data_IF_988589316969
#
_entry.id   IF_988589316969
#
_cell.length_a   1.000
_cell.length_b   1.000
_cell.length_c   1.000
_cell.angle_alpha   90.00
_cell.angle_beta   90.00
_cell.angle_gamma   90.00
#
_symmetry.space_group_name_H-M   'P 1'
#
loop_
_entity.id
_entity.type
_entity.pdbx_description
1 polymer ?
#
# COMPACT_ATOMS: atom_id res chain seq x y z
N UNK A 1 15.65 -29.42 14.66
CA UNK A 1 16.01 -28.92 12.84
C UNK A 1 14.83 -28.82 11.85
N UNK A 2 15.32 -28.44 11.30
CA UNK A 2 14.30 -27.66 10.32
C UNK A 2 13.87 -28.91 9.25
N UNK A 3 13.00 -28.98 8.82
CA UNK A 3 12.23 -29.56 7.48
C UNK A 3 12.71 -29.19 6.16
N UNK A 4 12.55 -29.96 4.84
CA UNK A 4 13.43 -29.66 3.67
C UNK A 4 12.60 -28.07 3.38
N UNK A 5 11.08 -27.91 3.35
CA UNK A 5 10.68 -26.74 3.00
C UNK A 5 10.65 -25.67 3.47
N UNK A 6 11.22 -26.14 5.35
CA UNK A 6 11.67 -24.65 5.96
C UNK A 6 12.80 -24.16 5.37
N UNK A 7 13.84 -24.99 5.22
CA UNK A 7 15.55 -25.02 4.50
C UNK A 7 14.95 -24.06 3.17
N UNK A 8 14.27 -24.92 2.51
CA UNK A 8 14.43 -24.31 1.18
C UNK A 8 13.36 -22.89 0.90
N UNK A 9 12.51 -22.18 2.42
CA UNK A 9 11.64 -20.91 2.17
C UNK A 9 12.67 -20.00 2.84
N UNK A 10 13.51 -20.70 4.22
CA UNK A 10 14.84 -20.01 4.58
C UNK A 10 15.60 -18.93 3.74
N UNK A 11 16.56 -20.04 2.56
CA UNK A 11 17.16 -20.06 1.54
C UNK A 11 16.97 -18.59 0.15
N UNK A 12 15.42 -19.05 0.33
CA UNK A 12 14.68 -18.16 -0.96
C UNK A 12 14.23 -16.86 -0.39
N UNK A 13 13.71 -16.75 1.20
CA UNK A 13 13.14 -15.62 1.66
C UNK A 13 14.55 -14.47 2.28
N UNK A 14 15.87 -15.61 2.14
CA UNK A 14 17.17 -14.58 2.41
C UNK A 14 17.57 -14.09 1.38
N UNK A 15 17.76 -14.89 0.22
CA UNK A 15 17.92 -13.87 -1.18
C UNK A 15 16.89 -12.49 -1.45
N UNK A 16 15.66 -13.10 -1.33
CA UNK A 16 14.62 -11.81 -1.53
C UNK A 16 14.02 -10.98 -0.53
N UNK A 17 14.30 -11.18 0.62
CA UNK A 17 14.00 -9.94 1.75
C UNK A 17 14.49 -8.24 1.41
N UNK A 18 15.51 -8.22 1.03
CA UNK A 18 15.96 -7.13 0.86
C UNK A 18 15.22 -6.49 -0.22
N UNK A 19 15.08 -6.72 -1.91
CA UNK A 19 14.48 -6.90 -2.72
C UNK A 19 13.03 -6.48 -2.32
N UNK A 20 12.26 -6.84 -1.95
CA UNK A 20 11.23 -7.08 -1.21
C UNK A 20 10.63 -5.34 -0.20
N UNK A 21 11.74 -5.39 0.12
CA UNK A 21 11.74 -4.50 1.59
C UNK A 21 12.22 -3.17 0.58
N UNK A 22 12.83 -3.02 -0.37
CA UNK A 22 13.56 -1.86 -0.69
C UNK A 22 12.03 -1.50 -1.78
N UNK A 23 11.19 -2.52 -2.48
CA UNK A 23 10.10 -2.27 -3.20
C UNK A 23 9.51 -1.73 -2.01
N UNK A 24 8.95 -1.92 -1.22
CA UNK A 24 8.20 -1.57 -0.39
C UNK A 24 8.44 -0.25 0.45
N UNK A 25 9.74 0.08 0.73
CA UNK A 25 10.43 1.10 1.02
C UNK A 25 9.89 2.44 -0.07
N UNK A 26 10.26 2.26 -1.32
CA UNK A 26 9.76 2.63 -2.51
C UNK A 26 8.54 2.92 -2.53
N UNK A 27 7.41 2.12 -2.68
CA UNK A 27 6.33 2.25 -2.60
C UNK A 27 5.67 2.92 -1.52
N UNK A 28 6.08 3.06 -0.17
CA UNK A 28 5.91 4.06 0.63
C UNK A 28 6.43 5.48 0.71
N UNK A 29 7.41 5.40 0.02
CA UNK A 29 8.01 7.22 -0.81
C UNK A 29 7.46 7.60 -2.00
N UNK A 30 7.01 7.20 -2.34
CA UNK A 30 6.20 6.78 -3.52
C UNK A 30 5.02 7.51 -3.39
N UNK A 31 4.46 6.52 -2.55
CA UNK A 31 3.06 7.57 -2.07
C UNK A 31 2.72 8.49 -1.91
N UNK A 32 3.37 9.42 -0.38
CA UNK A 32 3.38 10.77 -0.42
C UNK A 32 3.16 11.84 -1.64
N UNK A 33 4.27 10.99 -2.22
CA UNK A 33 4.65 12.29 -3.86
C UNK A 33 3.49 12.24 -4.94
N UNK A 34 2.73 10.49 -4.56
CA UNK A 34 1.43 11.05 -5.44
C UNK A 34 0.33 11.65 -4.67
N UNK A 35 0.15 11.57 -3.46
CA UNK A 35 -0.42 12.41 -2.83
C UNK A 35 -1.02 14.08 -2.76
N UNK A 36 0.50 14.32 -2.82
CA UNK A 36 0.82 15.45 -3.20
C UNK A 36 0.95 15.86 -4.59
N UNK A 37 0.80 15.18 -5.46
CA UNK A 37 0.89 15.40 -7.36
C UNK A 37 -0.88 14.90 -7.38
N UNK A 38 -1.93 14.63 -5.98
CA UNK A 38 -3.26 14.47 -6.34
C UNK A 38 -3.82 15.98 -5.77
N UNK A 39 -3.55 16.90 -4.85
CA UNK A 39 -3.52 17.85 -4.48
C UNK A 39 -3.84 18.82 -5.31
N UNK A 40 -3.48 19.19 -6.13
CA UNK A 40 -4.00 20.28 -7.76
C UNK A 40 -4.68 19.67 -7.78
N UNK A 41 -5.28 18.23 -8.42
CA UNK A 41 -6.61 17.69 -8.82
C UNK A 41 -7.71 18.04 -7.96
N UNK A 42 -7.20 17.57 -6.75
CA UNK A 42 -8.15 17.84 -5.64
C UNK A 42 -9.10 19.46 -5.80
N UNK A 43 -7.68 20.06 -5.89
CA UNK A 43 -8.11 21.54 -5.06
C UNK A 43 -9.50 22.40 -6.35
N UNK A 44 -8.89 21.43 -7.66
CA UNK A 44 -9.31 21.99 -9.10
C UNK A 44 -10.87 21.34 -8.54
N UNK A 45 -10.95 19.97 -8.74
CA UNK A 45 -12.14 19.54 -8.15
C UNK A 45 -13.14 20.12 -7.29
N UNK A 46 -12.57 20.65 -5.84
CA UNK A 46 -13.03 20.85 -5.29
C UNK A 46 -13.13 22.69 -5.63
N UNK A 47 -12.81 23.06 -6.14
CA UNK A 47 -13.18 24.73 -6.54
C UNK A 47 -13.48 24.61 -7.67
N UNK A 48 -13.77 23.90 -8.88
CA UNK A 48 -14.72 24.24 -10.07
C UNK A 48 -16.13 24.54 -9.81
N UNK A 49 -16.46 23.89 -8.74
CA UNK A 49 -17.73 24.26 -8.10
C UNK A 49 -18.14 25.76 -7.82
N UNK A 50 -17.05 27.03 -7.59
CA UNK A 50 -17.18 28.00 -7.34
C UNK A 50 -17.20 29.05 -9.03
N UNK A 51 -16.52 28.23 -9.70
CA UNK A 51 -16.66 28.83 -10.50
C UNK A 51 -17.51 28.90 -11.90
N UNK A 52 -18.01 27.41 -12.06
CA UNK A 52 -18.53 27.19 -13.20
C UNK A 52 -20.11 26.93 -12.56
N UNK A 53 -20.82 28.06 -12.04
CA UNK A 53 -22.38 28.20 -11.38
C UNK A 53 -23.18 27.44 -12.33
N UNK A 54 -22.71 27.20 -13.61
CA UNK A 54 -24.02 26.59 -14.59
C UNK A 54 -23.94 25.17 -14.53
N UNK A 55 -22.91 24.34 -13.77
CA UNK A 55 -22.82 23.02 -13.89
C UNK A 55 -24.03 22.56 -12.41
N UNK A 56 -23.52 23.89 -11.38
CA UNK A 56 -24.43 23.63 -10.48
C UNK A 56 -26.13 23.29 -10.23
N UNK A 57 -27.39 23.01 -11.33
CA UNK A 57 -27.51 22.63 -11.35
C UNK A 57 -28.29 21.37 -11.45
N UNK A 58 -27.11 20.27 -12.18
CA UNK A 58 -27.36 18.81 -12.48
C UNK A 58 -26.39 18.68 -11.10
N UNK A 59 -25.37 18.98 -10.55
CA UNK A 59 -24.35 18.25 -9.81
C UNK A 59 -24.97 18.06 -8.23
N UNK A 60 -25.89 19.15 -7.91
CA UNK A 60 -26.16 19.23 -6.51
C UNK A 60 -27.81 18.49 -6.05
N UNK A 61 -27.51 16.85 -6.58
CA UNK A 61 -28.71 16.39 -6.34
C UNK A 61 -28.53 15.21 -5.40
N UNK A 62 -26.84 14.88 -6.09
CA UNK A 62 -26.74 13.60 -5.09
C UNK A 62 -24.98 13.50 -5.32
N UNK A 63 -24.06 13.44 -4.39
CA UNK A 63 -22.68 13.09 -3.93
C UNK A 63 -22.01 12.48 -5.41
N UNK A 64 -21.36 13.42 -5.85
CA UNK A 64 -21.06 12.97 -7.15
C UNK A 64 -20.67 11.19 -7.15
N UNK A 65 -20.66 10.95 -8.36
CA UNK A 65 -20.25 9.65 -8.47
C UNK A 65 -19.06 9.46 -8.57
N UNK A 66 -18.27 10.47 -9.43
CA UNK A 66 -16.39 10.80 -9.40
C UNK A 66 -15.76 10.69 -8.08
N UNK A 67 -16.37 11.46 -7.30
CA UNK A 67 -15.71 12.09 -6.21
C UNK A 67 -15.67 10.15 -5.13
N UNK A 68 -16.84 9.48 -5.12
CA UNK A 68 -17.32 8.47 -4.48
C UNK A 68 -16.09 7.12 -5.10
N UNK A 69 -15.80 7.27 -6.83
CA UNK A 69 -15.23 6.44 -7.12
C UNK A 69 -13.62 7.25 -6.65
N UNK A 70 -13.07 8.02 -7.28
CA UNK A 70 -11.87 8.31 -6.97
C UNK A 70 -11.47 7.96 -5.12
N UNK A 71 -12.51 8.44 -4.18
CA UNK A 71 -12.11 7.92 -2.91
C UNK A 71 -12.02 6.47 -2.59
N UNK A 72 -12.51 5.95 -3.20
CA UNK A 72 -12.64 3.90 -3.12
C UNK A 72 -11.30 4.03 -3.70
N UNK A 73 -10.59 4.10 -4.93
CA UNK A 73 -9.71 3.62 -5.69
C UNK A 73 -8.57 4.30 -4.51
N UNK A 74 -8.71 5.17 -3.75
CA UNK A 74 -7.63 6.09 -2.68
C UNK A 74 -7.73 5.32 -1.87
N UNK A 75 -8.58 4.49 -1.06
CA UNK A 75 -8.89 3.42 -0.07
C UNK A 75 -8.38 1.71 -0.73
N UNK A 76 -8.71 1.72 -2.16
CA UNK A 76 -8.03 0.45 -2.14
C UNK A 76 -6.56 0.71 -2.72
N UNK A 77 -5.54 0.97 -2.75
CA UNK A 77 -4.70 1.82 -3.31
C UNK A 77 -3.99 1.60 -1.92
N UNK A 78 -4.30 2.42 -0.24
CA UNK A 78 -3.34 2.24 0.70
C UNK A 78 -3.66 1.25 1.34
N UNK A 79 -5.23 0.41 1.72
CA UNK A 79 -4.95 -0.61 1.62
C UNK A 79 -4.20 -1.72 1.01
N UNK A 80 -4.12 -1.87 -0.31
CA UNK A 80 -2.99 -2.75 -0.85
C UNK A 80 -1.44 -2.65 -0.41
N UNK A 81 -1.51 -1.10 0.01
CA UNK A 81 0.04 -0.95 0.36
C UNK A 81 0.35 -1.74 1.93
N UNK A 82 -0.57 -1.37 2.73
CA UNK A 82 -0.31 -1.85 3.92
C UNK A 82 -0.58 -3.26 3.98
N UNK A 83 -1.73 -4.31 3.23
CA UNK A 83 -1.70 -5.66 3.03
C UNK A 83 -0.26 -6.16 2.58
N UNK A 84 0.31 -4.99 1.28
CA UNK A 84 1.57 -5.70 1.28
C UNK A 84 3.03 -5.61 2.26
N UNK A 85 2.62 -4.86 3.13
CA UNK A 85 3.76 -4.39 4.26
C UNK A 85 3.67 -5.59 5.02
N UNK A 86 2.43 -5.66 5.55
CA UNK A 86 2.10 -6.46 6.80
C UNK A 86 2.27 -8.12 6.20
N UNK A 87 2.40 -8.72 5.27
CA UNK A 87 2.67 -9.81 4.58
C UNK A 87 4.23 -9.98 4.62
N UNK A 88 4.88 -8.79 4.54
CA UNK A 88 6.31 -8.77 4.09
C UNK A 88 6.32 -9.32 5.52
N UNK A 89 5.99 -8.41 6.48
CA UNK A 89 6.34 -8.61 8.39
C UNK A 89 6.40 -9.98 8.79
N UNK A 90 4.97 -10.71 8.61
CA UNK A 90 4.84 -12.05 8.83
C UNK A 90 5.66 -12.85 8.36
N UNK A 91 6.25 -12.99 7.00
CA UNK A 91 7.20 -13.76 6.37
C UNK A 91 8.97 -13.21 7.29
N UNK A 92 8.77 -12.19 7.66
CA UNK A 92 10.11 -11.64 8.00
C UNK A 92 10.00 -12.24 9.50
N UNK A 93 8.74 -12.63 10.15
CA UNK A 93 9.29 -12.90 11.53
C UNK A 93 9.21 -14.33 11.64
N UNK A 94 8.29 -15.46 10.34
CA UNK A 94 8.83 -16.44 9.90
C UNK A 94 10.17 -16.99 10.19
N UNK A 95 10.77 -16.28 9.34
CA UNK A 95 11.85 -16.54 9.24
C UNK A 95 13.19 -16.31 10.50
N UNK A 96 12.77 -15.34 10.79
CA UNK A 96 13.48 -15.67 12.57
C UNK A 96 13.18 -16.17 13.37
N UNK A 97 11.93 -17.18 13.08
CA UNK A 97 11.50 -17.93 14.00
C UNK A 97 12.46 -18.74 13.62
N UNK A 98 12.44 -19.63 12.40
CA UNK A 98 13.34 -20.72 12.15
C UNK A 98 14.23 -20.45 11.95
N UNK A 99 15.33 -19.22 12.09
CA UNK A 99 16.31 -19.25 12.73
C UNK A 99 17.38 -19.52 13.68
N UNK A 100 15.80 -18.58 14.98
CA UNK A 100 15.89 -19.48 16.09
C UNK A 100 15.95 -20.59 16.20
N UNK A 101 15.32 -21.05 15.99
CA UNK A 101 15.20 -22.71 15.94
C UNK A 101 16.25 -23.32 15.47
N UNK A 102 16.61 -23.02 14.58
CA UNK A 102 18.24 -23.72 13.87
C UNK A 102 19.38 -23.30 14.62
N UNK A 103 19.46 -22.23 15.22
CA UNK A 103 20.51 -21.89 16.47
C UNK A 103 20.53 -22.45 17.75
N UNK A 104 19.45 -22.97 18.19
CA UNK A 104 19.07 -23.84 19.49
C UNK A 104 19.01 -22.97 20.50
N UNK A 105 18.77 -21.79 20.24
CA UNK A 105 18.22 -20.53 21.27
C UNK A 105 16.83 -20.47 21.57
N UNK A 106 16.39 -21.38 22.42
CA UNK A 106 15.01 -21.79 23.04
C UNK A 106 14.88 -20.69 24.04
#
# INVERSE_FOLDING_TARGET
>A
MLNERERLFVERWAADREREKRFLYQLLTGLPVGFLFSLPVMFILLTSKYWFKRADMVANSQMSAGVILVAVIFIAAFVAVLYKRHKWEIKEQQYQELKRRESGKS
#
